data_IF_350199446178
#
_entry.id   IF_350199446178
#
_cell.length_a   1.000
_cell.length_b   1.000
_cell.length_c   1.000
_cell.angle_alpha   90.00
_cell.angle_beta   90.00
_cell.angle_gamma   90.00
#
_symmetry.space_group_name_H-M   'P 1'
#
loop_
_entity.id
_entity.type
_entity.pdbx_description
1 polymer ?
#
# COMPACT_ATOMS: atom_id res chain seq x y z
N UNK A 1 -2.25 13.35 19.31
CA UNK A 1 -3.17 12.73 17.85
C UNK A 1 -2.07 12.10 17.68
N UNK A 2 -2.38 10.83 16.83
CA UNK A 2 -1.54 9.68 16.29
C UNK A 2 -0.77 10.23 15.05
N UNK A 3 0.02 10.83 14.73
CA UNK A 3 0.76 10.97 13.52
C UNK A 3 0.50 10.07 12.25
N UNK A 4 0.44 9.07 12.44
CA UNK A 4 -0.24 8.09 11.87
C UNK A 4 -1.23 7.83 10.98
N UNK A 5 -2.50 8.40 11.90
CA UNK A 5 -3.70 8.40 11.53
C UNK A 5 -3.80 9.87 10.75
N UNK A 6 -3.21 10.81 11.61
CA UNK A 6 -3.21 11.95 11.16
C UNK A 6 -2.98 12.12 9.51
N UNK A 7 -1.63 11.43 9.36
CA UNK A 7 -0.84 11.28 7.71
C UNK A 7 -2.03 10.47 6.80
N UNK A 8 -2.76 9.67 7.16
CA UNK A 8 -3.39 8.71 6.44
C UNK A 8 -4.41 9.47 5.86
N UNK A 9 -5.31 9.79 6.96
CA UNK A 9 -6.18 10.75 6.79
C UNK A 9 -6.42 11.73 5.92
N UNK A 10 -4.78 12.96 5.98
CA UNK A 10 -4.75 13.72 4.98
C UNK A 10 -4.23 13.37 3.55
N UNK A 11 -3.58 12.11 3.62
CA UNK A 11 -3.81 11.15 2.11
C UNK A 11 -5.18 11.11 1.15
N UNK A 12 -6.11 10.74 2.06
CA UNK A 12 -7.62 10.03 1.67
C UNK A 12 -8.33 11.53 1.70
N UNK A 13 -7.91 11.95 2.16
CA UNK A 13 -9.04 13.40 2.32
C UNK A 13 -10.50 13.70 1.62
N UNK A 14 -9.62 13.73 -0.26
CA UNK A 14 -10.33 14.03 -0.74
C UNK A 14 -11.52 12.75 -0.98
N UNK A 15 -11.51 11.33 -0.24
CA UNK A 15 -12.38 10.30 -0.70
C UNK A 15 -12.98 10.26 0.88
N UNK A 16 -12.76 11.35 1.73
CA UNK A 16 -13.23 10.57 3.15
C UNK A 16 -12.88 9.25 3.94
N UNK A 17 -12.14 8.87 3.49
CA UNK A 17 -11.42 7.59 3.77
C UNK A 17 -10.29 7.73 4.95
N UNK A 18 -10.87 7.49 6.19
CA UNK A 18 -9.99 6.93 7.36
C UNK A 18 -9.90 5.27 7.87
N UNK A 19 -9.11 5.40 8.52
CA UNK A 19 -8.96 4.17 9.36
C UNK A 19 -9.86 4.05 10.54
N UNK A 20 -10.51 2.38 10.27
CA UNK A 20 -11.43 2.25 11.12
C UNK A 20 -10.81 2.30 12.47
N UNK A 21 -11.52 2.54 13.55
CA UNK A 21 -11.23 2.83 14.81
C UNK A 21 -10.90 1.87 15.61
N UNK A 22 -11.20 0.24 15.37
CA UNK A 22 -11.00 -0.53 15.94
C UNK A 22 -9.61 -1.31 15.69
N UNK A 23 -9.46 -1.22 14.40
CA UNK A 23 -7.99 -1.12 13.81
C UNK A 23 -6.72 -0.61 14.22
N UNK A 24 -7.18 0.50 14.91
CA UNK A 24 -6.65 1.99 15.10
C UNK A 24 -6.22 1.34 16.50
N UNK A 25 -7.17 1.17 17.29
CA UNK A 25 -7.15 0.98 18.62
C UNK A 25 -6.27 0.09 18.77
N UNK A 26 -6.33 -1.62 18.46
CA UNK A 26 -6.12 -2.25 18.58
C UNK A 26 -4.77 -2.91 17.76
N UNK A 27 -4.06 -2.03 16.81
CA UNK A 27 -2.84 -2.27 16.16
C UNK A 27 -3.29 -3.25 15.15
N UNK A 28 -4.71 -3.50 14.62
CA UNK A 28 -4.48 -5.02 14.10
C UNK A 28 -4.57 -4.27 12.19
N UNK A 29 -4.23 -5.32 11.68
CA UNK A 29 -4.48 -4.80 9.89
C UNK A 29 -5.87 -5.30 9.62
N UNK A 30 -5.78 -4.60 8.81
CA UNK A 30 -7.33 -4.73 8.35
C UNK A 30 -7.40 -4.42 6.45
N UNK A 31 -8.85 -4.04 5.90
CA UNK A 31 -9.12 -3.61 4.69
C UNK A 31 -10.23 -2.60 4.63
N UNK A 32 -10.23 -1.84 3.82
CA UNK A 32 -11.22 -0.59 3.27
C UNK A 32 -11.26 -0.55 2.10
N UNK A 33 -12.87 -0.73 1.51
CA UNK A 33 -13.49 -0.69 0.24
C UNK A 33 -14.16 1.00 0.25
N UNK A 34 -14.04 1.63 -0.44
CA UNK A 34 -14.59 2.79 -0.50
C UNK A 34 -14.37 3.74 -1.30
N UNK A 35 -15.08 4.66 -2.04
CA UNK A 35 -15.08 5.43 -3.33
C UNK A 35 -14.33 4.28 -4.54
N UNK A 36 -14.26 3.43 -4.45
CA UNK A 36 -13.31 2.76 -5.45
C UNK A 36 -11.62 2.43 -5.15
N UNK A 37 -11.79 2.56 -4.22
CA UNK A 37 -10.20 2.25 -2.89
C UNK A 37 -10.64 1.12 -2.59
N UNK A 38 -9.84 -0.08 -2.83
CA UNK A 38 -9.43 -1.17 -1.91
C UNK A 38 -8.26 -0.87 -1.26
N UNK A 39 -8.04 -0.84 -0.39
CA UNK A 39 -6.91 -0.73 0.90
C UNK A 39 -6.98 -1.46 1.61
N UNK A 40 -5.57 -2.43 1.54
CA UNK A 40 -5.17 -3.16 2.52
C UNK A 40 -4.32 -2.52 3.51
N UNK A 41 -4.32 -2.97 4.79
CA UNK A 41 -2.64 -2.07 5.85
C UNK A 41 -2.70 -3.39 6.80
N UNK A 42 -1.63 -3.02 7.08
CA UNK A 42 -0.92 -3.36 8.34
C UNK A 42 -0.03 -2.55 9.71
N UNK A 43 0.04 -3.31 10.78
CA UNK A 43 0.80 -1.98 11.91
C UNK A 43 2.09 -2.89 11.95
N UNK A 44 3.04 -2.66 12.44
CA UNK A 44 4.22 -3.61 12.74
C UNK A 44 5.01 -2.38 13.49
N UNK A 45 5.81 -2.63 14.21
CA UNK A 45 7.18 -2.12 15.07
C UNK A 45 8.72 -2.85 14.07
N UNK A 46 9.38 -0.93 13.54
CA UNK A 46 10.86 -1.13 12.86
C UNK A 46 11.79 -0.76 13.59
N UNK A 47 13.11 -0.89 13.95
CA UNK A 47 13.85 -0.16 14.74
C UNK A 47 13.54 0.98 16.27
N UNK A 48 12.08 0.12 16.89
CA UNK A 48 11.48 1.01 17.76
C UNK A 48 10.79 2.07 17.47
N UNK A 49 10.36 1.99 15.95
CA UNK A 49 9.07 2.85 15.33
C UNK A 49 8.41 2.13 15.07
N UNK A 50 7.29 2.57 15.36
CA UNK A 50 5.44 2.11 14.97
C UNK A 50 5.31 2.82 13.58
N UNK A 51 4.45 2.06 12.82
CA UNK A 51 4.09 2.18 11.31
C UNK A 51 3.26 1.62 11.20
N UNK A 52 2.37 2.14 9.78
CA UNK A 52 1.46 1.61 8.76
C UNK A 52 1.66 1.04 8.34
N UNK A 53 2.07 0.19 7.33
CA UNK A 53 1.97 0.09 5.91
C UNK A 53 0.80 -0.36 4.76
N UNK A 54 0.56 -0.08 4.25
CA UNK A 54 -0.28 0.12 3.29
C UNK A 54 -0.41 -0.39 1.37
N UNK A 55 -1.00 -1.06 1.00
CA UNK A 55 -1.62 -1.25 -1.00
C UNK A 55 -2.80 -1.06 -0.70
N UNK A 56 -2.95 0.59 -1.84
CA UNK A 56 -4.30 1.02 -1.82
C UNK A 56 -4.50 1.06 -3.60
N UNK A 57 -5.38 0.24 -3.99
CA UNK A 57 -5.11 -0.15 -5.73
C UNK A 57 -6.39 1.19 -5.76
N UNK A 58 -6.72 1.94 -6.84
CA UNK A 58 -7.91 2.18 -7.05
C UNK A 58 -8.30 2.17 -8.69
N UNK A 59 -9.44 1.94 -8.86
CA UNK A 59 -9.90 1.81 -10.24
C UNK A 59 -9.92 2.57 -11.38
N UNK A 60 -9.17 3.81 -11.12
CA UNK A 60 -9.11 5.09 -12.35
C UNK A 60 -7.58 5.54 -11.94
N UNK A 61 -6.96 5.05 -11.07
CA UNK A 61 -5.60 6.04 -11.05
C UNK A 61 -4.39 4.49 -10.31
N UNK A 62 -2.95 5.15 -10.66
CA UNK A 62 -1.75 4.39 -10.35
C UNK A 62 -2.16 3.50 -8.73
N UNK A 63 -1.91 2.21 -8.46
CA UNK A 63 -1.73 1.73 -6.64
C UNK A 63 -0.49 2.69 -6.38
N UNK A 64 -0.74 2.54 -4.82
CA UNK A 64 -0.11 3.02 -3.94
C UNK A 64 0.68 2.36 -2.99
N UNK A 65 1.70 2.04 -2.75
CA UNK A 65 2.50 1.09 -1.58
C UNK A 65 3.00 1.95 -0.79
N UNK A 66 2.93 2.03 0.60
CA UNK A 66 3.60 3.19 1.23
C UNK A 66 3.41 2.60 2.57
N UNK A 67 4.95 3.02 3.47
CA UNK A 67 4.90 3.25 5.00
C UNK A 67 4.45 4.22 5.92
N UNK A 68 4.09 4.86 6.85
CA UNK A 68 4.00 5.75 7.29
C UNK A 68 4.51 5.46 9.12
N UNK A 69 5.32 6.72 9.34
CA UNK A 69 6.16 6.06 10.52
C UNK A 69 5.14 6.75 11.33
N UNK A 70 5.23 6.51 13.03
CA UNK A 70 4.87 7.03 13.78
C UNK A 70 5.69 8.87 14.42
N UNK A 71 6.58 9.15 13.56
CA UNK A 71 7.37 10.14 13.68
C UNK A 71 7.17 10.99 12.40
N UNK A 72 6.38 10.80 11.55
CA UNK A 72 5.97 10.97 10.74
C UNK A 72 6.75 11.20 9.29
N UNK A 73 7.26 10.15 8.91
CA UNK A 73 8.18 9.86 8.03
C UNK A 73 7.63 9.13 7.21
N UNK A 74 7.65 8.68 5.96
CA UNK A 74 6.94 8.76 4.99
C UNK A 74 7.69 7.72 3.73
N UNK A 75 7.23 6.61 3.64
CA UNK A 75 8.30 5.28 2.46
C UNK A 75 7.22 5.33 1.59
N UNK A 76 7.81 5.41 0.28
CA UNK A 76 7.05 4.78 -1.00
C UNK A 76 7.79 3.40 -1.34
N UNK A 77 7.19 2.15 -1.23
CA UNK A 77 7.91 1.17 -1.59
C UNK A 77 7.07 0.98 -3.37
N UNK A 78 7.36 -0.12 -3.76
CA UNK A 78 7.36 -0.57 -4.84
C UNK A 78 6.08 -1.09 -5.38
N UNK A 79 5.14 -1.00 -6.03
CA UNK A 79 4.01 -1.02 -6.65
C UNK A 79 4.02 -1.82 -7.67
N UNK A 80 2.68 -2.74 -7.68
CA UNK A 80 2.87 -3.50 -9.27
C UNK A 80 2.61 -2.53 -10.25
N UNK A 81 3.26 -2.73 -11.34
CA UNK A 81 3.21 -1.80 -12.78
C UNK A 81 1.97 -2.60 -13.52
N UNK A 82 1.26 -1.94 -14.20
CA UNK A 82 0.65 -2.19 -15.60
C UNK A 82 1.41 -2.85 -16.16
N UNK A 83 0.71 -3.98 -17.14
CA UNK A 83 1.51 -4.81 -17.92
C UNK A 83 2.33 -3.67 -19.48
N UNK A 84 3.15 -3.99 -19.67
CA UNK A 84 3.71 -3.35 -21.01
C UNK A 84 3.02 -3.01 -22.11
N UNK A 85 2.59 -2.14 -22.55
CA UNK A 85 1.44 -1.66 -23.98
C UNK A 85 2.77 -1.76 -24.84
N UNK A 86 2.53 -3.06 -26.00
CA UNK A 86 3.39 -2.82 -26.58
C UNK A 86 4.56 -3.97 -26.98
N UNK A 87 4.94 -4.90 -25.70
CA UNK A 87 5.70 -5.93 -25.46
C UNK A 87 5.46 -7.33 -26.25
N UNK A 88 6.28 -7.91 -26.54
CA UNK A 88 6.32 -9.23 -27.24
C UNK A 88 6.63 -10.08 -25.74
N UNK A 89 6.30 -11.58 -25.46
CA UNK A 89 6.42 -12.17 -24.29
C UNK A 89 7.95 -12.90 -24.16
N UNK A 90 8.72 -12.94 -25.48
CA UNK A 90 9.35 -12.97 -25.54
C UNK A 90 11.25 -11.97 -25.09
N UNK A 91 10.28 -10.71 -25.44
CA UNK A 91 11.24 -9.16 -25.12
C UNK A 91 11.71 -9.45 -23.14
N UNK A 92 12.88 -9.28 -23.41
CA UNK A 92 13.65 -9.22 -22.21
C UNK A 92 13.21 -7.79 -21.29
N UNK A 93 12.47 -6.83 -21.81
CA UNK A 93 12.15 -6.02 -21.09
C UNK A 93 10.93 -6.65 -20.34
N UNK A 94 10.10 -7.24 -21.52
CA UNK A 94 8.64 -7.96 -20.56
C UNK A 94 9.27 -8.96 -19.66
N UNK A 95 10.02 -9.87 -20.00
CA UNK A 95 10.78 -10.49 -18.73
C UNK A 95 11.48 -9.86 -17.16
N UNK A 96 11.97 -8.63 -17.73
CA UNK A 96 12.42 -7.78 -15.84
C UNK A 96 10.87 -7.41 -15.37
N UNK A 97 10.33 -7.07 -16.41
CA UNK A 97 8.70 -6.12 -15.79
C UNK A 97 8.06 -7.50 -15.26
N UNK A 98 8.28 -9.00 -15.89
CA UNK A 98 7.40 -9.69 -14.74
C UNK A 98 8.26 -10.24 -13.69
N UNK A 99 9.11 -10.33 -13.86
CA UNK A 99 9.79 -10.65 -12.81
C UNK A 99 9.88 -9.70 -11.29
N UNK A 100 9.92 -8.21 -11.72
CA UNK A 100 9.80 -7.22 -10.57
C UNK A 100 8.52 -7.50 -10.14
N UNK A 101 7.47 -7.58 -10.92
CA UNK A 101 6.02 -7.18 -10.65
C UNK A 101 5.80 -8.54 -9.50
N UNK A 102 6.65 -9.80 -9.68
CA UNK A 102 5.88 -11.23 -9.23
C UNK A 102 6.59 -11.22 -8.00
N UNK A 103 8.03 -10.26 -7.63
CA UNK A 103 8.74 -9.86 -6.70
C UNK A 103 7.73 -9.47 -5.47
N UNK A 104 7.05 -8.16 -6.60
CA UNK A 104 6.38 -7.14 -5.28
C UNK A 104 5.13 -7.91 -5.12
N UNK A 105 4.95 -9.06 -5.94
CA UNK A 105 3.13 -9.78 -5.32
C UNK A 105 3.47 -10.68 -4.19
N UNK A 106 5.35 -11.26 -4.79
CA UNK A 106 4.87 -12.29 -3.63
C UNK A 106 4.94 -11.70 -2.10
N UNK A 107 6.20 -10.30 -1.93
CA UNK A 107 5.82 -9.29 -0.99
C UNK A 107 5.09 -8.93 -0.24
N UNK A 108 3.67 -8.79 -1.28
CA UNK A 108 2.19 -8.18 -0.50
C UNK A 108 1.63 -9.16 -0.23
N UNK A 109 1.85 -10.59 -0.64
CA UNK A 109 0.76 -11.57 -0.43
C UNK A 109 1.27 -11.89 1.07
N UNK A 110 2.84 -12.36 1.40
CA UNK A 110 3.33 -12.57 2.71
C UNK A 110 2.91 -11.82 3.52
N UNK A 111 2.61 -10.42 3.21
CA UNK A 111 2.37 -9.15 4.08
C UNK A 111 0.60 -9.33 4.27
N UNK A 112 0.04 -10.09 4.04
CA UNK A 112 -1.14 -9.73 3.67
C UNK A 112 -2.44 -8.58 3.25
N UNK A 113 -1.39 -7.68 2.42
CA UNK A 113 -2.05 -6.39 1.36
C UNK A 113 -2.26 -6.65 0.50
N UNK A 114 -1.90 -7.92 -0.26
CA UNK A 114 -3.23 -8.40 -1.00
C UNK A 114 -3.50 -9.94 -1.40
#
# INVERSE_FOLDING_TARGET
MDNIQDIFNKWFARWQITLPDKNLQERQKGSIFQAGWSINFIFGIENNLEYLEFYAIHRMTNDSHTVIYENGEIKHLECLNPPLEYSSPIDENQREHNKKNRKVKEELIDKSLL
#
